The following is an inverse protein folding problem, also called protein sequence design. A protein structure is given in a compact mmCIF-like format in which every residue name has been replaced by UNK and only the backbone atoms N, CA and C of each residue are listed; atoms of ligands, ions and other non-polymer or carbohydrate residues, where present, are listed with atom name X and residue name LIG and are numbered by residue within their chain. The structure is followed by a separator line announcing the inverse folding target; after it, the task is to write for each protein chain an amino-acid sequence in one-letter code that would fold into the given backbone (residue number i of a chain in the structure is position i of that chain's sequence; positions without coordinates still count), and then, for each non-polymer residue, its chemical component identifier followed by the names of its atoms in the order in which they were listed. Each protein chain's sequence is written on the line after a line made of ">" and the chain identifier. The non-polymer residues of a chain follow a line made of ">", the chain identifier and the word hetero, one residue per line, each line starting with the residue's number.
data_IF_937365781777
#
_entry.id   IF_937365781777
#
_cell.length_a   1.000
_cell.length_b   1.000
_cell.length_c   1.000
_cell.angle_alpha   90.00
_cell.angle_beta   90.00
_cell.angle_gamma   90.00
#
_symmetry.space_group_name_H-M   'P 1'
#
loop_
_entity.id
_entity.type
_entity.pdbx_description
1 polymer ?
#
# COMPACT_ATOMS: atom_id res chain seq x y z
N UNK A 1 -24.62 -2.85 2.54
CA UNK A 1 -23.25 -2.58 2.61
C UNK A 1 -22.86 -1.26 1.97
N UNK A 2 -22.09 -0.64 2.79
CA UNK A 2 -21.68 0.71 2.46
C UNK A 2 -20.68 0.73 1.81
N UNK A 3 -19.96 1.23 0.97
CA UNK A 3 -18.70 0.95 0.12
C UNK A 3 -18.44 2.32 -0.11
N UNK A 4 -17.10 2.73 0.04
CA UNK A 4 -16.78 4.34 0.61
C UNK A 4 -15.05 4.57 -0.61
N UNK A 5 -15.43 5.25 -1.65
CA UNK A 5 -14.29 5.05 -2.70
C UNK A 5 -13.38 6.24 -1.40
N UNK A 6 -12.18 5.75 -1.65
CA UNK A 6 -10.97 6.92 -1.35
C UNK A 6 -9.61 6.94 -1.83
N UNK A 7 -10.18 6.15 -3.20
CA UNK A 7 -8.79 6.26 -4.92
C UNK A 7 -8.22 7.63 -4.78
N UNK A 8 -8.76 8.58 -4.77
CA UNK A 8 -8.33 9.92 -4.86
C UNK A 8 -7.01 10.71 -3.63
N UNK A 9 -7.24 9.83 -2.22
CA UNK A 9 -6.86 10.13 -1.38
C UNK A 9 -5.16 8.86 -1.02
N UNK A 10 -5.25 8.38 -2.36
CA UNK A 10 -4.14 7.22 -1.76
C UNK A 10 -2.99 7.90 -2.54
N UNK A 11 -1.89 8.61 -2.40
CA UNK A 11 -0.76 9.19 -2.18
C UNK A 11 0.55 8.26 -2.24
N UNK A 12 1.64 8.28 -3.41
CA UNK A 12 2.63 7.62 -3.41
C UNK A 12 3.42 8.24 -2.70
N UNK A 13 4.16 7.48 -2.14
CA UNK A 13 5.80 7.32 -1.20
C UNK A 13 6.13 8.05 -1.77
N UNK A 14 7.32 8.60 -0.98
CA UNK A 14 8.60 9.53 -2.06
C UNK A 14 9.64 8.12 -2.58
N UNK A 15 9.53 7.22 -2.61
CA UNK A 15 9.85 6.26 -3.32
C UNK A 15 9.53 5.48 -4.47
N UNK A 16 8.35 6.05 -4.59
CA UNK A 16 7.40 5.76 -5.80
C UNK A 16 7.24 6.28 -7.11
N UNK A 17 7.85 6.29 -8.28
CA UNK A 17 8.20 7.25 -9.27
C UNK A 17 6.76 7.49 -9.73
N UNK A 18 5.66 6.57 -9.75
CA UNK A 18 4.61 6.30 -10.69
C UNK A 18 3.85 5.47 -9.76
N UNK A 19 2.41 5.94 -9.68
CA UNK A 19 1.44 5.14 -8.76
C UNK A 19 -0.02 5.18 -10.16
N UNK A 20 0.21 3.76 -10.38
CA UNK A 20 -0.73 3.12 -11.97
C UNK A 20 -1.63 1.88 -10.65
N UNK A 21 -2.83 2.14 -11.72
CA UNK A 21 -3.95 0.47 -11.09
C UNK A 21 -4.44 1.12 -9.88
N UNK A 22 -4.11 2.04 -9.42
CA UNK A 22 -4.80 2.56 -7.78
C UNK A 22 -6.23 2.55 -7.48
N UNK A 23 -6.72 1.42 -6.46
CA UNK A 23 -7.47 1.59 -5.90
C UNK A 23 -7.61 1.60 -4.39
N UNK A 24 -8.72 2.07 -3.69
CA UNK A 24 -8.82 2.07 -1.54
C UNK A 24 -9.90 2.43 -1.96
N UNK A 25 -10.34 1.36 -1.03
CA UNK A 25 -11.84 1.38 -0.67
C UNK A 25 -12.25 1.22 0.60
N UNK A 26 -12.95 1.89 1.38
CA UNK A 26 -13.60 1.34 2.85
C UNK A 26 -15.05 0.48 2.98
N UNK A 27 -15.11 -0.53 3.44
CA UNK A 27 -16.21 -1.56 3.04
C UNK A 27 -16.97 -1.47 4.70
N UNK A 28 -17.78 -1.15 4.78
CA UNK A 28 -18.72 -1.43 6.67
C UNK A 28 -17.90 -0.08 7.29
N UNK A 29 -17.10 0.93 7.31
CA UNK A 29 -16.72 1.82 7.82
C UNK A 29 -15.67 0.88 8.52
N UNK A 30 -14.73 -0.17 8.38
CA UNK A 30 -14.10 -0.69 9.14
C UNK A 30 -13.09 -1.62 7.90
N UNK A 31 -13.40 -2.09 7.24
CA UNK A 31 -12.05 -2.60 6.41
C UNK A 31 -11.85 -2.37 4.97
N UNK A 32 -10.86 -1.99 5.23
CA UNK A 32 -9.82 -0.90 3.65
C UNK A 32 -9.17 -1.97 3.10
N UNK A 33 -9.31 -2.22 2.22
CA UNK A 33 -8.37 -2.34 0.35
C UNK A 33 -7.92 -1.19 0.06
N UNK A 34 -6.44 -1.68 -0.09
CA UNK A 34 -5.93 -0.60 -1.09
C UNK A 34 -5.23 -1.58 -2.29
N UNK A 35 -4.87 -0.92 -3.32
CA UNK A 35 -4.46 -1.60 -4.31
C UNK A 35 -3.24 -0.74 -5.25
N UNK A 36 -1.95 -0.74 -5.29
CA UNK A 36 -1.65 -0.06 -6.64
C UNK A 36 -0.19 -0.70 -7.39
N UNK A 37 0.14 -0.22 -8.50
CA UNK A 37 1.53 -0.66 -8.76
C UNK A 37 2.22 0.49 -8.91
N UNK A 38 3.16 0.14 -9.23
CA UNK A 38 4.68 1.34 -9.46
C UNK A 38 6.07 0.86 -9.52
N UNK A 39 6.63 2.01 -10.37
CA UNK A 39 8.27 1.93 -10.18
C UNK A 39 9.08 2.12 -9.04
N UNK A 40 9.45 1.48 -8.43
CA UNK A 40 10.38 2.10 -6.85
C UNK A 40 11.89 2.57 -7.52
N UNK A 41 12.26 3.85 -6.81
CA UNK A 41 13.50 4.41 -7.55
C UNK A 41 14.42 4.40 -6.45
N UNK A 42 14.40 3.16 -5.77
CA UNK A 42 15.84 3.41 -4.46
C UNK A 42 15.40 1.95 -4.15
N UNK A 43 16.97 1.27 -3.88
CA UNK A 43 17.55 0.07 -3.34
C UNK A 43 17.70 -0.04 -1.64
N UNK A 44 16.37 -0.14 -1.25
CA UNK A 44 16.07 -0.35 0.63
C UNK A 44 14.40 -0.52 1.15
N UNK A 45 14.29 -0.21 1.98
CA UNK A 45 12.69 -0.20 2.74
C UNK A 45 12.53 1.15 2.34
N UNK A 46 11.72 0.73 0.98
CA UNK A 46 11.29 1.91 -0.20
C UNK A 46 10.01 2.27 0.57
N UNK A 47 9.36 3.69 1.08
CA UNK A 47 8.01 4.19 1.25
C UNK A 47 7.24 4.43 0.07
N UNK A 48 6.51 3.76 -0.65
CA UNK A 48 5.73 3.62 -1.62
C UNK A 48 4.04 4.04 -1.52
N UNK A 49 3.76 3.94 -0.59
CA UNK A 49 1.97 4.83 -0.52
C UNK A 49 2.31 5.70 0.62
N UNK A 50 1.23 6.88 0.86
CA UNK A 50 0.73 7.31 2.19
C UNK A 50 -0.80 6.75 2.02
N UNK A 51 -1.33 6.35 3.58
CA UNK A 51 -2.64 5.81 3.83
C UNK A 51 -3.33 7.27 4.13
N UNK A 52 -4.26 8.12 4.16
CA UNK A 52 -4.74 9.23 5.44
C UNK A 52 -5.32 8.48 6.25
N UNK A 53 -4.50 9.44 7.53
CA UNK A 53 -4.72 9.31 8.58
C UNK A 53 -5.95 8.64 9.36
N UNK A 54 -7.24 9.28 9.35
CA UNK A 54 -8.63 8.18 9.31
C UNK A 54 -9.24 7.29 8.75
N UNK A 55 -7.64 6.17 7.88
CA UNK A 55 -7.64 5.22 7.73
C UNK A 55 -6.70 4.13 7.94
N UNK A 56 -5.40 4.75 8.56
CA UNK A 56 -5.25 3.83 8.91
C UNK A 56 -5.32 2.72 10.20
N UNK A 57 -4.77 1.61 10.08
CA UNK A 57 -5.15 0.62 11.08
C UNK A 57 -4.41 0.63 12.33
N UNK A 58 -5.24 0.91 13.83
CA UNK A 58 -5.04 0.62 15.08
C UNK A 58 -4.77 -0.98 15.39
N UNK A 59 -5.08 -2.29 14.51
CA UNK A 59 -4.75 -3.31 15.03
C UNK A 59 -3.71 -3.81 14.00
N UNK A 60 -3.05 -5.07 14.64
CA UNK A 60 -2.18 -6.04 13.77
C UNK A 60 -2.61 -6.89 13.18
N UNK A 61 -4.32 -6.59 12.54
CA UNK A 61 -4.71 -7.66 11.24
C UNK A 61 -4.27 -7.22 10.10
N UNK A 62 -3.38 -6.93 9.61
CA UNK A 62 -3.03 -6.01 7.85
C UNK A 62 -2.44 -7.62 6.87
N UNK A 63 -3.24 -7.62 6.08
CA UNK A 63 -2.84 -9.07 5.03
C UNK A 63 -2.20 -7.97 4.12
N UNK A 64 -1.02 -8.41 3.58
CA UNK A 64 -0.02 -7.87 2.34
C UNK A 64 -0.08 -8.75 1.66
N UNK A 65 -0.20 -8.13 0.11
CA UNK A 65 0.37 -9.14 -1.27
C UNK A 65 1.08 -8.29 -1.96
N UNK A 66 2.38 -8.60 -1.77
CA UNK A 66 3.65 -7.83 -2.50
C UNK A 66 4.00 -8.60 -3.89
N UNK A 67 4.12 -8.05 -5.33
CA UNK A 67 4.81 -8.71 -6.54
C UNK A 67 6.02 -7.86 -6.72
N UNK A 68 6.89 -8.62 -7.12
CA UNK A 68 7.78 -7.89 -8.03
C UNK A 68 7.73 -8.19 -9.40
N UNK A 69 6.99 -7.36 -10.27
CA UNK A 69 6.89 -7.48 -11.42
C UNK A 69 8.29 -7.82 -12.42
N UNK A 70 8.74 -6.59 -12.04
CA UNK A 70 10.25 -7.39 -12.86
C UNK A 70 11.27 -9.12 -12.37
N UNK A 71 11.05 -9.14 -11.35
CA UNK A 71 11.85 -10.56 -10.97
C UNK A 71 11.00 -11.83 -10.80
N UNK A 72 9.86 -11.17 -10.89
CA UNK A 72 8.36 -12.34 -10.99
C UNK A 72 9.07 -13.18 -9.47
N UNK A 73 9.23 -12.28 -7.82
CA UNK A 73 9.00 -12.83 -6.77
C UNK A 73 8.04 -12.16 -6.16
N UNK A 74 7.80 -12.26 -5.03
CA UNK A 74 7.37 -12.56 -3.97
C UNK A 74 8.10 -11.38 -3.37
N UNK A 75 7.38 -10.15 -2.42
CA UNK A 75 8.33 -9.19 -1.65
C UNK A 75 7.25 -9.17 -0.28
N UNK A 76 8.52 -8.75 0.70
CA UNK A 76 7.94 -8.61 2.14
C UNK A 76 7.49 -7.17 2.23
N UNK A 77 6.35 -6.44 3.13
CA UNK A 77 5.68 -5.34 3.00
C UNK A 77 5.28 -5.53 4.57
N UNK A 78 5.14 -3.44 5.00
CA UNK A 78 4.56 -3.17 6.13
C UNK A 78 3.68 -1.97 6.05
N UNK A 79 3.40 -1.74 7.19
CA UNK A 79 2.45 -0.40 7.25
C UNK A 79 3.47 0.60 8.57
N UNK A 80 3.31 1.43 8.61
CA UNK A 80 3.52 2.29 9.92
C UNK A 80 2.12 2.95 10.31
N UNK A 81 2.74 3.12 11.60
CA UNK A 81 1.72 4.12 12.70
C UNK A 81 1.24 5.28 12.02
N UNK A 82 2.37 5.59 10.70
CA UNK A 82 2.15 7.31 10.77
C UNK A 82 1.15 7.08 9.09
N UNK A 83 0.63 5.74 8.81
CA UNK A 83 0.38 5.31 7.47
C UNK A 83 1.12 5.13 6.34
N UNK A 84 2.33 4.69 6.52
CA UNK A 84 3.24 4.73 5.11
C UNK A 84 3.26 2.60 5.19
N UNK A 85 3.06 2.97 3.92
CA UNK A 85 3.23 1.32 3.48
C UNK A 85 4.91 1.26 2.43
N UNK A 86 5.46 0.26 2.89
CA UNK A 86 7.09 0.32 2.79
C UNK A 86 7.03 -0.94 2.47
N UNK A 87 7.29 -1.07 1.21
CA UNK A 87 8.00 -2.42 0.83
C UNK A 87 9.42 -2.54 1.33
N UNK A 88 9.87 -4.07 1.45
CA UNK A 88 11.05 -4.70 1.93
C UNK A 88 12.15 -4.83 1.56
N UNK A 89 13.21 -4.30 1.28
CA UNK A 89 14.34 -4.29 0.60
C UNK A 89 14.09 -4.57 -0.90
N UNK A 90 13.36 -3.47 -0.83
CA UNK A 90 12.99 -2.98 -2.71
C UNK A 90 14.62 -3.07 -3.37
N UNK A 91 13.98 -2.89 -5.17
CA UNK A 91 15.21 -2.94 -5.87
C UNK A 91 14.66 -1.70 -6.50
N UNK A 92 15.69 -0.73 -7.05
CA UNK A 92 15.37 0.44 -7.65
C UNK A 92 15.05 -0.13 -9.38
N UNK A 93 14.53 0.83 -9.84
CA UNK A 93 14.09 0.38 -11.09
C UNK A 93 13.00 -0.55 -10.85
N UNK A 94 12.29 -1.34 -10.07
CA UNK A 94 11.78 -2.39 -10.44
C UNK A 94 10.19 -2.31 -10.40
N UNK A 95 9.22 -2.86 -11.10
CA UNK A 95 8.12 -2.70 -10.91
C UNK A 95 7.41 -3.50 -9.65
N UNK A 96 6.22 -2.57 -8.62
CA UNK A 96 6.38 -3.51 -7.72
C UNK A 96 4.37 -3.43 -8.08
N UNK A 97 3.47 -4.52 -8.00
CA UNK A 97 2.16 -4.78 -7.33
C UNK A 97 1.83 -4.61 -5.96
N UNK A 98 1.18 -4.12 -4.89
CA UNK A 98 0.82 -3.84 -3.67
C UNK A 98 -0.15 -3.54 -3.38
N UNK A 99 -0.97 -5.23 -3.05
CA UNK A 99 -2.07 -5.18 -1.96
C UNK A 99 -2.01 -5.15 -0.70
N UNK A 100 -2.78 -4.20 -0.28
CA UNK A 100 -3.41 -4.41 1.54
C UNK A 100 -4.47 -4.81 1.83
N UNK A 101 -5.03 -5.50 2.80
CA UNK A 101 -6.77 -5.40 3.33
C UNK A 101 -6.10 -5.53 4.73
N UNK A 102 -7.03 -4.15 5.60
CA UNK A 102 -6.66 -4.58 7.15
C UNK A 102 -8.54 -4.26 7.65
N UNK A 103 -8.62 -4.22 9.25
CA UNK A 103 -9.58 -3.74 9.39
C UNK A 103 -8.85 -2.28 10.30
N UNK A 104 -9.74 -1.55 9.92
CA UNK A 104 -9.31 -0.27 10.63
C UNK A 104 -10.43 0.13 12.06
N UNK A 105 -10.35 0.03 13.76
CA UNK A 105 -10.86 -0.17 14.28
C UNK A 105 -11.25 1.45 14.39
N UNK A 106 -12.99 1.60 14.72
CA UNK A 106 -13.17 3.04 14.50
C UNK A 106 -13.17 3.16 16.23
#
# INVERSE_FOLDING_TARGET
>A
MAVVDHTSSLTPGPNLASMNDRYMVEANGEVVTINFSGIVNISTNAVVANIPAALVPNTSNIFFSVFNHTNKTGAGARLTSGGQIIINDAENGHDYWVGVTYVKRT
#
